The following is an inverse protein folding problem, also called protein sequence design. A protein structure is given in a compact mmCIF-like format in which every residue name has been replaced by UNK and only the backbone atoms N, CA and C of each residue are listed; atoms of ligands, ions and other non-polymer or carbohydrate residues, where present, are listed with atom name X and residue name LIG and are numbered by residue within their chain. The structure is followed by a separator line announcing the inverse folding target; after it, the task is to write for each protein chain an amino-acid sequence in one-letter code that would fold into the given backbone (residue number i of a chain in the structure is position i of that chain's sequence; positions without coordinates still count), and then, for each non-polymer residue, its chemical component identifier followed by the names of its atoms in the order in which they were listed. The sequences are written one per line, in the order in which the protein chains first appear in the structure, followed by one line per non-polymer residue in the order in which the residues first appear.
data_IF_244506876161
#
_entry.id   IF_244506876161
#
_cell.length_a   1.000
_cell.length_b   1.000
_cell.length_c   1.000
_cell.angle_alpha   90.00
_cell.angle_beta   90.00
_cell.angle_gamma   90.00
#
_symmetry.space_group_name_H-M   'P 1'
#
loop_
_entity.id
_entity.type
_entity.pdbx_description
1 polymer ?
#
# COMPACT_ATOMS: atom_id res chain seq x y z
N UNK A 1 18.89 -1.22 -5.94
CA UNK A 1 17.93 -1.83 -6.45
C UNK A 1 16.72 -1.42 -6.13
N UNK A 2 16.11 -0.99 -4.73
CA UNK A 2 15.10 -0.99 -4.36
C UNK A 2 14.05 0.10 -5.38
N UNK A 3 14.76 1.33 -5.54
CA UNK A 3 13.46 2.29 -6.65
C UNK A 3 13.06 1.82 -7.76
N UNK A 4 13.43 1.19 -8.38
CA UNK A 4 13.12 0.31 -10.15
C UNK A 4 12.18 -0.98 -9.09
N UNK A 5 12.40 -1.84 -8.33
CA UNK A 5 11.46 -2.78 -7.80
C UNK A 5 10.02 -2.20 -7.57
N UNK A 6 10.19 -1.09 -6.39
CA UNK A 6 9.15 -0.09 -5.92
C UNK A 6 8.25 0.15 -6.83
N UNK A 7 9.00 0.90 -8.10
CA UNK A 7 8.00 1.37 -9.34
C UNK A 7 7.55 -0.05 -9.86
N UNK A 8 8.55 -1.33 -10.46
CA UNK A 8 7.41 -1.80 -11.21
C UNK A 8 6.83 -3.06 -10.22
N UNK A 9 7.12 -3.10 -9.08
CA UNK A 9 6.39 -4.49 -8.37
C UNK A 9 5.43 -3.65 -7.18
N UNK A 10 5.38 -2.65 -6.40
CA UNK A 10 4.75 -1.81 -5.91
C UNK A 10 4.20 -1.15 -5.90
N UNK A 11 4.00 -0.58 -7.39
CA UNK A 11 2.94 -0.05 -8.10
C UNK A 11 2.64 -0.26 -9.74
N UNK A 12 3.44 -0.53 -10.41
CA UNK A 12 2.98 -0.82 -11.76
C UNK A 12 2.29 -2.43 -12.06
N UNK A 13 2.85 -3.31 -11.52
CA UNK A 13 2.21 -4.75 -11.55
C UNK A 13 0.58 -4.59 -10.58
N UNK A 14 0.52 -4.15 -9.01
CA UNK A 14 -0.89 -3.69 -8.94
C UNK A 14 -2.05 -3.01 -9.54
N UNK A 15 -1.37 -2.29 -10.37
CA UNK A 15 -2.38 -1.08 -11.56
C UNK A 15 -2.85 -2.30 -12.43
N UNK A 16 -1.73 -2.84 -12.95
CA UNK A 16 -2.29 -3.32 -14.46
C UNK A 16 -2.64 -4.89 -13.79
N UNK A 17 -2.93 -5.06 -13.26
CA UNK A 17 -3.39 -6.60 -12.99
C UNK A 17 -4.99 -6.18 -13.11
N UNK A 18 -6.09 -5.43 -12.64
CA UNK A 18 -7.14 -4.99 -12.31
C UNK A 18 -7.48 -4.61 -14.07
N UNK A 19 -6.78 -3.73 -15.01
CA UNK A 19 -7.36 -3.33 -15.62
C UNK A 19 -7.12 -4.42 -16.79
N UNK A 20 -5.64 -5.55 -16.69
CA UNK A 20 -5.86 -6.26 -17.71
C UNK A 20 -6.50 -7.69 -17.40
N UNK A 21 -7.08 -8.12 -16.28
CA UNK A 21 -7.30 -9.15 -16.44
C UNK A 21 -9.01 -9.56 -15.77
N UNK A 22 -9.10 -8.21 -15.03
CA UNK A 22 -10.35 -8.54 -14.42
C UNK A 22 -11.30 -7.05 -15.47
N UNK A 23 -10.90 -6.45 -16.36
CA UNK A 23 -12.00 -5.61 -17.29
C UNK A 23 -11.84 -4.36 -16.43
N UNK A 24 -11.21 -4.32 -15.53
CA UNK A 24 -11.90 -2.76 -14.54
C UNK A 24 -11.25 -1.90 -15.40
N UNK A 25 -12.07 -0.64 -15.04
CA UNK A 25 -10.98 0.99 -15.81
C UNK A 25 -10.18 1.66 -15.11
N UNK A 26 -9.20 1.72 -16.10
CA UNK A 26 -7.63 2.14 -15.67
C UNK A 26 -7.90 3.25 -14.75
N UNK A 27 -9.13 4.25 -15.00
CA UNK A 27 -9.09 5.45 -13.26
C UNK A 27 -9.30 4.46 -12.36
N UNK A 28 -10.39 3.17 -11.95
CA UNK A 28 -10.70 3.05 -10.99
C UNK A 28 -9.41 1.86 -10.42
N UNK A 29 -8.32 1.53 -11.13
CA UNK A 29 -7.50 0.81 -10.94
C UNK A 29 -5.90 1.57 -10.77
N UNK A 30 -5.82 2.75 -11.06
CA UNK A 30 -4.78 3.70 -10.57
C UNK A 30 -5.43 4.22 -9.45
N UNK A 31 -6.64 4.87 -8.95
CA UNK A 31 -7.45 5.52 -7.54
C UNK A 31 -7.38 4.33 -6.82
N UNK A 32 -7.69 3.47 -6.76
CA UNK A 32 -7.94 2.18 -5.83
C UNK A 32 -6.88 1.83 -5.24
N UNK A 33 -6.41 1.05 -6.22
CA UNK A 33 -5.21 -0.26 -6.14
C UNK A 33 -3.74 0.70 -5.77
N UNK A 34 -3.67 1.58 -7.01
CA UNK A 34 -2.52 2.73 -6.92
C UNK A 34 -2.63 3.60 -5.42
N UNK A 35 -3.50 4.39 -5.61
CA UNK A 35 -3.48 5.58 -4.16
C UNK A 35 -4.11 4.90 -3.33
N UNK A 36 -5.06 4.51 -3.02
CA UNK A 36 -6.55 4.15 -1.92
C UNK A 36 -5.43 3.21 -1.19
N UNK A 37 -4.97 1.81 -1.70
CA UNK A 37 -4.02 0.91 -1.33
C UNK A 37 -2.61 1.77 -0.30
N UNK A 38 -2.52 2.48 -0.92
CA UNK A 38 -0.82 2.90 -0.08
C UNK A 38 -1.49 4.00 0.48
N UNK A 39 -2.26 4.18 0.83
CA UNK A 39 -2.71 5.87 1.93
C UNK A 39 -3.22 4.23 2.70
N UNK A 40 -4.14 3.70 2.77
CA UNK A 40 -4.44 2.80 4.08
C UNK A 40 -3.36 1.94 4.50
N UNK A 41 -2.01 1.53 3.59
CA UNK A 41 -0.89 0.82 4.03
C UNK A 41 -0.65 1.83 4.79
N UNK A 42 0.04 2.78 4.54
CA UNK A 42 0.31 4.52 5.37
C UNK A 42 0.00 4.13 6.71
N UNK A 43 -1.54 4.82 6.20
CA UNK A 43 -2.05 4.89 7.80
C UNK A 43 -1.93 3.58 8.89
N UNK A 44 -1.99 2.42 8.14
CA UNK A 44 -1.86 1.24 8.99
C UNK A 44 -0.55 1.45 10.25
N UNK A 45 0.46 1.35 9.00
CA UNK A 45 1.82 1.52 10.11
C UNK A 45 1.79 2.79 10.80
N UNK A 46 1.50 4.03 10.50
CA UNK A 46 1.44 5.15 11.11
C UNK A 46 0.31 4.47 12.37
N UNK A 47 -0.97 3.87 12.16
CA UNK A 47 -1.66 3.21 13.62
C UNK A 47 -0.94 2.58 14.29
N UNK A 48 -0.24 1.50 14.12
CA UNK A 48 0.89 0.77 15.00
C UNK A 48 1.84 1.95 15.52
N UNK A 49 2.44 2.44 15.03
CA UNK A 49 3.64 3.46 15.57
C UNK A 49 3.05 3.98 16.38
N UNK A 50 1.93 4.92 16.09
CA UNK A 50 1.05 6.24 17.39
C UNK A 50 0.90 4.86 18.46
N UNK A 51 0.09 3.60 18.32
CA UNK A 51 -0.32 2.64 19.12
C UNK A 51 0.98 2.22 20.12
N UNK A 52 1.87 1.90 19.59
CA UNK A 52 3.01 1.72 20.60
C UNK A 52 3.80 3.33 21.17
N UNK A 53 3.66 3.53 20.98
CA UNK A 53 3.68 5.51 21.64
C UNK A 53 2.77 5.80 22.49
N UNK A 54 1.52 5.29 22.11
CA UNK A 54 0.57 6.12 23.19
C UNK A 54 0.10 4.82 24.30
N UNK A 55 0.11 3.87 24.01
CA UNK A 55 -0.30 2.59 25.07
C UNK A 55 1.14 1.89 25.21
N UNK A 56 1.95 2.24 25.13
CA UNK A 56 3.49 1.72 25.77
C UNK A 56 3.64 -0.14 25.66
N UNK A 57 3.39 -0.58 24.37
CA UNK A 57 2.92 -1.87 24.19
C UNK A 57 4.71 -1.85 23.74
N UNK A 58 5.68 -1.83 24.30
CA UNK A 58 6.91 -2.85 24.34
C UNK A 58 6.22 -3.94 24.22
N UNK A 59 6.96 -4.63 22.79
CA UNK A 59 7.38 -6.13 22.91
C UNK A 59 8.47 -6.46 24.31
N UNK A 60 7.90 -7.34 25.34
CA UNK A 60 8.68 -8.06 26.17
C UNK A 60 10.17 -8.00 25.83
N UNK A 61 10.99 -7.61 26.69
CA UNK A 61 12.52 -7.54 26.31
C UNK A 61 12.80 -8.77 25.72
#
# INVERSE_FOLDING_TARGET
FYWPLYIVVGLLLPINAPAEYWGESIANSVFILGFLRLVILMNMSFLVNSAMHIWGLKPTD
#
